data_IF_301397809244
#
_entry.id   IF_301397809244
#
_cell.length_a   1.000
_cell.length_b   1.000
_cell.length_c   1.000
_cell.angle_alpha   90.00
_cell.angle_beta   90.00
_cell.angle_gamma   90.00
#
_symmetry.space_group_name_H-M   'P 1'
#
loop_
_entity.id
_entity.type
_entity.pdbx_description
1 polymer ?
#
# COMPACT_ATOMS: atom_id res chain seq x y z
N UNK A 1 35.03 1.34 -22.86
CA UNK A 1 35.09 1.74 -21.77
C UNK A 1 34.31 0.96 -21.03
N UNK A 2 34.93 -0.09 -19.86
CA UNK A 2 34.12 -0.37 -18.70
C UNK A 2 33.99 1.13 -18.01
N UNK A 3 32.78 1.09 -17.68
CA UNK A 3 32.23 1.92 -16.73
C UNK A 3 33.12 2.43 -15.55
N UNK A 4 33.13 3.08 -14.39
CA UNK A 4 33.46 2.96 -13.61
C UNK A 4 33.07 2.52 -12.55
N UNK A 5 33.75 1.73 -11.11
CA UNK A 5 32.69 0.82 -10.50
C UNK A 5 31.85 2.09 -9.49
N UNK A 6 32.45 3.29 -9.42
CA UNK A 6 31.74 4.38 -8.77
C UNK A 6 30.63 4.74 -9.23
N UNK A 7 30.53 4.95 -10.64
CA UNK A 7 29.26 5.22 -11.60
C UNK A 7 28.36 4.72 -11.25
N UNK A 8 28.49 3.52 -12.10
CA UNK A 8 27.69 2.10 -11.80
C UNK A 8 26.84 2.30 -9.90
N UNK A 9 27.76 2.73 -9.06
CA UNK A 9 27.20 2.68 -7.65
C UNK A 9 26.36 3.61 -7.17
N UNK A 10 26.66 5.40 -7.64
CA UNK A 10 25.74 6.36 -7.62
C UNK A 10 24.81 5.85 -7.91
N UNK A 11 24.92 5.87 -9.78
CA UNK A 11 23.53 5.32 -10.23
C UNK A 11 22.71 4.63 -9.52
N UNK A 12 22.90 4.14 -9.49
CA UNK A 12 21.92 2.89 -8.60
C UNK A 12 20.93 3.38 -7.76
N UNK A 13 21.80 4.17 -6.83
CA UNK A 13 21.61 4.57 -5.85
C UNK A 13 20.17 6.01 -6.25
N UNK A 14 21.01 6.60 -6.78
CA UNK A 14 19.48 7.79 -7.71
C UNK A 14 18.84 7.54 -8.53
N UNK A 15 18.52 6.33 -9.19
CA UNK A 15 17.82 5.42 -9.20
C UNK A 15 16.96 4.57 -8.56
N UNK A 16 17.28 4.18 -7.42
CA UNK A 16 16.55 3.73 -6.77
C UNK A 16 15.71 4.81 -5.60
N UNK A 17 16.42 5.78 -5.18
CA UNK A 17 16.17 7.23 -4.47
C UNK A 17 14.64 7.93 -6.16
N UNK A 18 15.05 8.12 -7.02
CA UNK A 18 13.89 8.28 -8.10
C UNK A 18 12.44 7.20 -8.31
N UNK A 19 12.89 5.92 -8.01
CA UNK A 19 11.93 4.73 -7.67
C UNK A 19 11.10 5.17 -6.15
N UNK A 20 11.25 5.76 -5.31
CA UNK A 20 10.35 6.33 -3.84
C UNK A 20 9.68 7.29 -4.39
N UNK A 21 9.91 8.14 -5.39
CA UNK A 21 9.51 9.58 -5.60
C UNK A 21 8.24 8.99 -6.50
N UNK A 22 8.10 8.26 -7.23
CA UNK A 22 7.05 7.52 -8.04
C UNK A 22 5.91 7.13 -7.52
N UNK A 23 4.68 7.50 -7.54
CA UNK A 23 3.53 6.52 -6.95
C UNK A 23 2.93 6.30 -8.05
N UNK A 24 3.23 4.98 -8.53
CA UNK A 24 2.00 4.79 -9.90
C UNK A 24 0.65 3.73 -9.33
N UNK A 25 -0.23 4.12 -9.30
CA UNK A 25 -1.55 3.57 -8.98
C UNK A 25 -2.26 2.07 -9.57
N UNK A 26 -1.86 1.79 -10.90
CA UNK A 26 -1.71 0.78 -11.68
C UNK A 26 -0.60 -0.12 -11.49
N UNK A 27 -1.26 -1.86 -11.98
CA UNK A 27 -0.57 -2.81 -12.13
C UNK A 27 0.27 -2.88 -11.05
N UNK A 28 -0.09 -2.49 -9.99
CA UNK A 28 0.79 -2.87 -8.21
C UNK A 28 2.10 -2.52 -8.37
N UNK A 29 2.21 -1.00 -9.35
CA UNK A 29 3.54 -0.40 -9.41
C UNK A 29 4.03 0.40 -8.04
N UNK A 30 2.80 0.60 -7.28
CA UNK A 30 2.99 1.67 -6.17
C UNK A 30 3.53 0.66 -5.29
N UNK A 31 3.74 -0.59 -5.23
CA UNK A 31 4.63 -1.78 -3.88
C UNK A 31 5.58 -1.99 -4.51
N UNK A 32 5.49 -2.16 -6.37
CA UNK A 32 6.78 -3.21 -6.82
C UNK A 32 7.67 -1.83 -7.02
N UNK A 33 7.48 -0.27 -7.62
CA UNK A 33 8.49 0.78 -7.47
C UNK A 33 9.10 1.38 -6.19
N UNK A 34 9.04 1.40 -5.13
CA UNK A 34 8.91 1.04 -3.86
C UNK A 34 10.13 -0.03 -3.67
N UNK A 35 9.57 -1.19 -3.53
CA UNK A 35 10.68 -2.62 -3.31
C UNK A 35 11.86 -2.76 -4.40
N UNK A 36 11.63 -2.32 -5.57
CA UNK A 36 12.94 -2.75 -6.30
C UNK A 36 13.94 -1.36 -6.05
N UNK A 37 13.17 0.19 -5.52
CA UNK A 37 13.85 1.10 -5.10
C UNK A 37 14.20 0.76 -3.97
N UNK A 38 14.17 0.45 -2.84
CA UNK A 38 14.91 -0.25 -1.62
C UNK A 38 16.02 -1.05 -2.05
N UNK A 39 15.56 -2.11 -2.63
CA UNK A 39 17.14 -3.35 -3.28
C UNK A 39 18.31 -2.25 -3.84
N UNK A 40 17.74 -1.31 -4.51
CA UNK A 40 19.19 -0.64 -5.27
C UNK A 40 19.77 0.31 -4.43
N UNK A 41 18.84 0.89 -3.70
CA UNK A 41 19.52 1.73 -2.50
C UNK A 41 20.83 0.34 -1.62
N UNK A 42 19.70 -0.19 -1.61
CA UNK A 42 20.62 -1.52 -0.24
C UNK A 42 21.54 -1.83 -1.02
N UNK A 43 22.04 -1.96 -2.02
CA UNK A 43 22.27 -2.64 -3.17
C UNK A 43 23.96 -1.98 -3.99
N UNK A 44 23.61 -0.20 -3.46
CA UNK A 44 24.66 0.63 -3.89
C UNK A 44 25.23 0.79 -2.67
N UNK A 45 24.71 1.11 -1.55
CA UNK A 45 25.05 1.38 -0.02
C UNK A 45 26.21 0.39 0.19
N UNK A 46 25.39 -1.05 0.37
CA UNK A 46 26.56 -1.82 0.29
C UNK A 46 27.56 -1.87 -0.14
N UNK A 47 27.91 -1.06 -1.00
CA UNK A 47 29.52 -0.95 -2.05
C UNK A 47 30.25 0.23 -1.16
N UNK A 48 29.40 1.36 -0.66
CA UNK A 48 29.87 2.10 0.50
C UNK A 48 30.04 1.82 1.87
N UNK A 49 29.93 0.99 2.33
CA UNK A 49 30.01 0.44 3.69
C UNK A 49 31.48 0.80 4.35
N UNK A 50 32.45 1.14 3.85
CA UNK A 50 33.59 0.67 4.34
C UNK A 50 34.19 2.04 3.74
N UNK A 51 33.52 3.23 3.20
CA UNK A 51 34.48 4.16 2.81
C UNK A 51 34.50 4.87 4.19
N UNK A 52 33.12 5.83 4.61
CA UNK A 52 33.15 6.62 5.80
C UNK A 52 31.91 6.16 6.77
N UNK A 53 31.95 7.02 7.77
CA UNK A 53 31.27 6.95 9.39
C UNK A 53 29.53 7.13 8.26
N UNK A 54 29.36 8.24 7.30
CA UNK A 54 27.82 8.72 6.59
C UNK A 54 27.26 7.26 5.73
N UNK A 55 28.30 7.10 4.96
CA UNK A 55 28.15 6.04 4.39
C UNK A 55 27.52 4.31 4.79
N UNK A 56 28.26 4.21 5.88
CA UNK A 56 28.07 3.05 6.61
C UNK A 56 26.45 3.08 7.62
N UNK A 57 26.34 4.44 7.43
CA UNK A 57 25.00 4.90 8.31
C UNK A 57 23.40 4.54 7.14
N UNK A 58 24.08 5.06 5.98
CA UNK A 58 23.29 4.85 4.99
C UNK A 58 23.20 3.42 4.83
N UNK A 59 24.14 2.52 4.68
CA UNK A 59 23.85 1.28 4.38
C UNK A 59 22.96 0.37 5.50
N UNK A 60 23.27 0.39 7.00
CA UNK A 60 22.58 0.81 7.80
C UNK A 60 20.39 0.89 7.88
N UNK A 61 20.84 2.05 6.82
CA UNK A 61 19.56 3.51 6.90
C UNK A 61 19.05 2.00 5.75
N UNK A 62 19.57 1.77 4.65
CA UNK A 62 19.23 1.09 3.42
C UNK A 62 18.61 -0.20 3.70
N UNK A 63 19.44 -0.86 4.61
CA UNK A 63 18.64 -2.47 5.31
C UNK A 63 17.45 -2.28 5.96
N UNK A 64 17.06 -1.32 6.87
CA UNK A 64 16.15 -0.84 7.51
C UNK A 64 14.88 -1.07 6.29
N UNK A 65 15.01 -0.02 5.37
CA UNK A 65 14.10 0.54 4.66
C UNK A 65 13.13 -0.70 4.08
N UNK A 66 14.41 -1.64 3.39
CA UNK A 66 14.15 -2.46 2.82
C UNK A 66 13.35 -3.75 3.42
N UNK A 67 13.34 -3.53 4.98
CA UNK A 67 12.98 -4.36 5.68
C UNK A 67 11.29 -3.74 5.96
N UNK A 68 11.28 -2.80 6.38
CA UNK A 68 10.05 -1.74 6.55
C UNK A 68 9.06 -2.00 5.16
N UNK A 69 9.84 -2.24 3.85
CA UNK A 69 9.03 -2.01 2.85
C UNK A 69 8.61 -3.59 2.63
N UNK A 70 9.62 -4.67 2.47
CA UNK A 70 8.65 -5.78 2.97
C UNK A 70 7.49 -6.37 3.62
N UNK A 71 7.52 -5.25 5.24
CA UNK A 71 6.61 -5.41 6.18
C UNK A 71 5.37 -4.54 5.79
N UNK A 72 5.46 -3.69 5.04
CA UNK A 72 4.51 -3.20 4.28
C UNK A 72 3.22 -3.44 3.09
N UNK A 73 4.62 -4.68 2.30
CA UNK A 73 3.83 -4.92 1.37
C UNK A 73 3.17 -6.52 1.93
N UNK A 74 3.56 -6.63 2.74
CA UNK A 74 3.22 -8.31 3.66
C UNK A 74 1.79 -7.44 4.55
N UNK A 75 2.04 -6.64 5.11
CA UNK A 75 0.77 -6.11 5.76
C UNK A 75 -0.57 -5.61 5.19
N UNK A 76 -0.16 -5.18 3.86
CA UNK A 76 -1.28 -4.68 2.88
C UNK A 76 -1.47 -5.24 2.42
N UNK A 77 -1.44 -6.58 2.43
CA UNK A 77 -1.95 -8.02 1.87
C UNK A 77 -3.21 -8.65 2.45
N UNK A 78 -3.13 -8.10 3.68
CA UNK A 78 -3.78 -8.53 4.77
C UNK A 78 -5.08 -7.77 4.85
N UNK A 79 -6.32 -8.64 4.64
CA UNK A 79 -7.35 -8.12 4.33
C UNK A 79 -7.88 -6.98 5.73
N UNK A 80 -7.88 -7.39 7.26
CA UNK A 80 -8.13 -6.25 7.90
C UNK A 80 -7.21 -5.34 7.87
N UNK A 81 -6.34 -4.63 7.08
CA UNK A 81 -5.13 -3.88 6.84
C UNK A 81 -5.71 -2.58 7.80
N UNK A 82 -6.93 -2.45 7.26
CA UNK A 82 -7.44 -1.31 8.33
C UNK A 82 -7.58 -1.17 10.04
N UNK A 83 -7.97 -2.19 10.50
CA UNK A 83 -7.08 -2.20 12.18
C UNK A 83 -6.07 -2.16 12.34
N UNK A 84 -5.41 -2.69 11.10
CA UNK A 84 -4.00 -2.44 11.90
C UNK A 84 -3.24 -1.44 11.18
N UNK A 85 -3.58 -0.71 10.33
CA UNK A 85 -3.25 1.04 9.93
C UNK A 85 -4.04 1.54 11.18
N UNK A 86 -5.08 1.59 11.76
CA UNK A 86 -5.42 2.15 13.23
C UNK A 86 -4.28 1.78 13.73
N UNK A 87 -3.56 0.97 13.92
CA UNK A 87 -2.34 0.69 15.41
C UNK A 87 -1.29 2.19 15.44
N UNK A 88 -1.54 2.43 16.59
CA UNK A 88 -0.32 4.02 16.87
C UNK A 88 0.54 3.28 16.13
N UNK A 89 1.27 1.99 16.41
CA UNK A 89 2.78 1.38 16.34
C UNK A 89 2.65 1.40 14.43
N UNK A 90 1.71 1.49 13.47
CA UNK A 90 1.88 1.28 12.32
C UNK A 90 2.13 2.70 11.73
N UNK A 91 1.07 4.06 12.52
CA UNK A 91 1.48 5.08 11.89
C UNK A 91 3.40 5.48 12.34
N UNK A 92 3.71 4.79 13.42
CA UNK A 92 5.23 5.05 13.37
C UNK A 92 5.77 4.14 12.63
N UNK A 93 5.83 2.91 11.73
CA UNK A 93 6.38 2.29 10.86
C UNK A 93 6.50 3.17 9.32
N UNK A 94 5.10 3.69 9.46
CA UNK A 94 4.40 4.71 8.12
C UNK A 94 5.76 5.44 7.89
N UNK A 95 5.38 6.15 9.23
CA UNK A 95 6.35 7.96 9.01
C UNK A 95 7.47 7.23 9.03
N UNK A 96 8.13 6.12 9.51
CA UNK A 96 10.01 5.47 9.58
C UNK A 96 10.06 5.35 8.21
N UNK A 97 9.57 4.63 7.46
CA UNK A 97 9.24 4.55 5.80
C UNK A 97 9.35 5.58 5.22
N UNK A 98 8.19 6.99 5.68
CA UNK A 98 8.34 7.82 4.05
C UNK A 98 9.67 9.25 4.55
N UNK A 99 10.60 8.47 6.16
CA UNK A 99 11.63 9.75 6.29
C UNK A 99 13.00 8.91 5.94
N UNK A 100 12.48 8.22 6.31
CA UNK A 100 14.49 7.56 5.98
C UNK A 100 14.45 7.17 4.56
N UNK A 101 14.09 6.90 3.49
CA UNK A 101 14.53 7.91 1.91
C UNK A 101 15.20 8.88 2.05
N UNK A 102 14.51 10.15 2.55
CA UNK A 102 15.42 11.51 3.10
C UNK A 102 16.50 10.89 3.87
N UNK A 103 17.01 10.73 4.96
CA UNK A 103 17.77 10.42 5.55
C UNK A 103 19.54 9.70 4.72
N UNK A 104 18.68 9.04 4.08
CA UNK A 104 19.68 7.93 3.41
C UNK A 104 20.44 9.16 2.36
N UNK A 105 19.51 10.10 1.42
CA UNK A 105 19.76 11.12 0.93
C UNK A 105 20.71 12.33 1.14
N UNK A 106 20.42 12.06 2.60
CA UNK A 106 21.51 13.18 3.52
C UNK A 106 22.67 12.29 3.60
N UNK A 107 22.55 11.09 4.32
CA UNK A 107 23.67 9.88 4.22
C UNK A 107 24.91 10.18 3.14
N UNK A 108 24.17 9.78 2.04
CA UNK A 108 24.74 9.94 0.65
C UNK A 108 25.81 11.38 0.15
N UNK A 109 24.88 12.42 0.54
CA UNK A 109 25.72 13.66 0.19
C UNK A 109 26.85 13.96 1.42
N UNK A 110 26.49 14.03 2.58
CA UNK A 110 27.33 13.77 3.81
C UNK A 110 28.87 12.93 3.25
N UNK A 111 28.38 11.55 3.18
CA UNK A 111 29.42 11.07 2.52
C UNK A 111 30.61 11.44 1.99
N UNK A 112 29.94 11.43 0.06
CA UNK A 112 30.50 12.04 -1.01
C UNK A 112 31.12 13.51 -0.77
N UNK A 113 30.50 14.44 0.37
CA UNK A 113 31.09 15.78 0.90
C UNK A 113 32.33 15.19 1.36
N UNK A 114 32.44 14.34 2.78
CA UNK A 114 33.76 13.97 3.05
C UNK A 114 35.03 13.86 2.48
N UNK A 115 34.27 12.86 1.66
CA UNK A 115 35.88 12.46 0.48
C UNK A 115 35.82 13.13 -0.23
N UNK A 116 35.17 14.44 -0.64
CA UNK A 116 35.29 15.43 -1.29
C UNK A 116 36.42 16.59 -0.64
N UNK A 117 35.85 16.89 0.50
CA UNK A 117 36.82 17.75 1.51
C UNK A 117 38.27 17.01 2.10
N UNK A 118 38.49 15.73 1.84
CA UNK A 118 39.82 15.16 1.84
C UNK A 118 40.61 15.09 0.15
N UNK A 119 40.06 15.65 -0.75
CA UNK A 119 40.84 15.93 -1.68
C UNK A 119 40.97 17.42 -1.70
N UNK A 120 41.10 18.55 -0.51
CA UNK A 120 41.12 19.51 -1.19
C UNK A 120 39.76 20.37 -1.83
N UNK A 121 38.61 19.86 -2.00
CA UNK A 121 38.07 20.36 -2.82
C UNK A 121 36.83 21.18 -1.98
N UNK A 122 35.98 22.08 -1.78
CA UNK A 122 35.17 22.62 -1.35
C UNK A 122 33.75 22.27 -2.12
N UNK A 123 32.47 21.34 -1.26
CA UNK A 123 31.53 21.64 -1.50
C UNK A 123 31.00 22.92 -1.21
N UNK A 124 29.50 23.53 -1.81
CA UNK A 124 28.57 24.33 -1.51
C UNK A 124 27.73 23.37 -0.59
N UNK A 125 27.39 23.87 0.46
CA UNK A 125 26.32 23.13 1.48
C UNK A 125 25.32 23.29 1.16
N UNK A 126 24.79 24.56 -0.16
CA UNK A 126 23.67 24.37 -0.58
C UNK A 126 22.38 23.26 -0.74
N UNK A 127 23.12 22.39 -1.46
CA UNK A 127 22.83 20.90 -1.65
C UNK A 127 21.49 20.29 -0.45
N UNK A 128 22.60 20.64 0.64
CA UNK A 128 22.22 19.87 1.80
C UNK A 128 20.80 20.85 2.59
N UNK A 129 20.64 22.07 1.96
CA UNK A 129 19.18 22.82 2.15
C UNK A 129 18.39 22.66 1.82
N UNK A 130 19.08 22.49 0.40
CA UNK A 130 17.24 21.95 -0.71
C UNK A 130 17.04 20.59 -0.22
N UNK A 131 17.43 19.54 0.09
CA UNK A 131 17.14 18.39 0.84
C UNK A 131 16.02 18.65 1.75
N UNK A 132 16.58 19.72 2.69
CA UNK A 132 16.21 19.62 4.07
C UNK A 132 14.87 20.78 3.92
N UNK A 133 15.16 21.87 2.95
CA UNK A 133 13.32 22.37 2.39
C UNK A 133 12.38 21.60 1.90
N UNK A 134 13.11 21.20 0.68
CA UNK A 134 12.15 20.20 0.26
C UNK A 134 11.34 18.82 1.39
N UNK A 135 12.33 18.19 2.07
CA UNK A 135 11.51 17.42 2.73
C UNK A 135 10.39 18.28 3.79
N UNK A 136 10.55 19.21 4.36
CA UNK A 136 10.12 20.51 5.42
C UNK A 136 8.50 20.45 4.55
N UNK A 137 8.67 20.74 3.53
CA UNK A 137 8.06 21.61 2.51
C UNK A 137 7.00 19.87 2.36
N UNK A 138 7.24 18.92 1.71
CA UNK A 138 6.30 17.51 1.09
C UNK A 138 6.03 17.31 2.51
N UNK A 139 6.17 17.67 4.13
CA UNK A 139 5.97 16.86 5.21
C UNK A 139 4.73 18.02 5.74
N UNK A 140 4.85 19.21 5.10
CA UNK A 140 3.80 20.10 5.87
C UNK A 140 2.68 19.72 4.94
N UNK A 141 2.48 19.44 3.70
CA UNK A 141 1.75 19.57 2.52
C UNK A 141 0.90 17.97 2.88
N UNK A 142 1.73 17.11 3.23
CA UNK A 142 1.18 15.65 3.56
C UNK A 142 0.64 16.01 4.82
N UNK A 143 0.74 16.84 6.12
CA UNK A 143 -0.18 17.22 7.17
C UNK A 143 -1.13 17.74 7.07
N UNK A 144 -1.15 18.98 6.02
CA UNK A 144 -1.91 20.03 5.16
C UNK A 144 -3.41 19.06 4.38
N UNK A 145 -3.06 17.49 3.69
CA UNK A 145 -3.98 17.01 2.92
C UNK A 145 -4.09 17.31 1.64
N UNK A 146 -2.89 18.05 1.55
CA UNK A 146 -3.16 18.95 -0.17
C UNK A 146 -2.84 18.36 -1.37
N UNK A 147 -4.37 18.05 -2.17
CA UNK A 147 -4.65 17.35 -3.10
C UNK A 147 -4.34 17.91 -4.09
N UNK A 148 -3.33 19.38 -4.77
CA UNK A 148 -3.34 20.17 -5.49
C UNK A 148 -2.04 19.65 -6.79
N UNK A 149 -2.83 19.51 -7.57
CA UNK A 149 -1.57 18.73 -8.92
C UNK A 149 -0.87 19.93 -9.23
N UNK A 150 -1.03 21.10 -9.29
CA UNK A 150 -0.09 22.19 -9.85
C UNK A 150 1.21 22.00 -9.08
N UNK A 151 0.84 22.02 -7.42
CA UNK A 151 2.30 22.03 -6.71
C UNK A 151 3.13 20.85 -6.75
N UNK A 152 2.09 19.59 -7.10
CA UNK A 152 2.90 18.07 -7.03
C UNK A 152 3.64 18.09 -8.08
N UNK A 153 3.55 19.00 -9.39
CA UNK A 153 4.51 18.94 -10.34
C UNK A 153 5.97 19.89 -9.58
N UNK A 154 5.34 21.03 -9.30
CA UNK A 154 6.85 21.33 -8.89
C UNK A 154 7.54 21.20 -7.34
N UNK A 155 6.90 20.20 -6.74
CA UNK A 155 7.35 19.34 -5.89
C UNK A 155 8.51 17.92 -6.36
N UNK A 156 8.20 17.41 -7.72
CA UNK A 156 8.44 16.27 -8.07
C UNK A 156 9.52 17.17 -8.74
N UNK A 157 9.42 18.36 -9.73
CA UNK A 157 10.52 19.38 -10.23
C UNK A 157 11.79 19.38 -9.67
N UNK A 158 11.52 19.99 -8.27
CA UNK A 158 12.55 20.28 -7.42
C UNK A 158 13.20 18.85 -6.75
N UNK A 159 12.43 17.70 -6.97
CA UNK A 159 13.00 16.26 -6.43
C UNK A 159 14.29 15.90 -7.38
N UNK A 160 13.63 16.23 -8.41
CA UNK A 160 14.31 15.71 -10.01
C UNK A 160 15.75 16.82 -9.63
N UNK A 161 15.66 18.40 -9.11
CA UNK A 161 16.65 19.03 -9.40
C UNK A 161 17.63 18.60 -8.09
N UNK A 162 17.67 18.30 -7.10
CA UNK A 162 18.04 17.45 -6.14
C UNK A 162 18.56 16.51 -6.48
N UNK A 163 17.92 15.18 -7.21
CA UNK A 163 18.43 14.43 -7.55
C UNK A 163 19.86 14.70 -8.23
N UNK A 164 19.79 15.84 -9.33
CA UNK A 164 20.73 15.95 -10.43
C UNK A 164 21.76 16.70 -9.70
N UNK A 165 21.35 17.25 -8.64
CA UNK A 165 22.79 18.48 -8.08
C UNK A 165 23.57 17.03 -7.26
N UNK A 166 22.97 15.99 -6.46
CA UNK A 166 23.40 14.60 -5.94
C UNK A 166 24.34 14.08 -7.10
N UNK A 167 23.59 14.03 -8.48
CA UNK A 167 24.47 13.47 -9.54
C UNK A 167 25.92 14.01 -9.58
N UNK A 168 25.69 15.64 -9.99
CA UNK A 168 26.73 16.48 -10.32
C UNK A 168 27.96 16.42 -9.13
N UNK A 169 28.02 16.35 -8.13
CA UNK A 169 28.60 15.90 -7.21
C UNK A 169 29.37 14.48 -7.15
N UNK A 170 28.53 13.40 -7.15
CA UNK A 170 29.07 12.38 -7.57
C UNK A 170 30.41 12.46 -8.86
N UNK A 171 29.77 13.17 -9.59
CA UNK A 171 30.62 12.72 -11.09
C UNK A 171 32.02 13.75 -10.42
N UNK A 172 31.93 15.15 -9.39
CA UNK A 172 32.95 15.91 -9.24
C UNK A 172 33.87 14.85 -8.33
N UNK A 173 33.30 13.82 -7.37
CA UNK A 173 34.21 13.40 -7.01
C UNK A 173 34.91 12.18 -8.18
N UNK A 174 34.11 11.75 -8.47
CA UNK A 174 35.31 11.32 -9.83
C UNK A 174 36.04 11.97 -10.93
N UNK A 175 36.31 13.11 -10.98
CA UNK A 175 36.73 14.31 -11.69
C UNK A 175 38.19 14.46 -10.68
N UNK A 176 37.70 14.11 -9.40
CA UNK A 176 38.80 14.85 -7.95
C UNK A 176 39.71 13.89 -8.04
N UNK A 177 39.34 12.35 -8.90
CA UNK A 177 40.06 11.01 -9.26
C UNK A 177 39.79 9.92 -7.65
N UNK A 178 38.63 10.30 -7.81
CA UNK A 178 38.18 8.62 -6.44
C UNK A 178 37.69 7.65 -7.29
N UNK A 179 38.19 6.23 -6.14
CA UNK A 179 38.26 4.94 -7.23
C UNK A 179 37.71 4.28 -6.05
N UNK A 180 36.49 3.87 -6.05
CA UNK A 180 35.98 2.94 -5.01
C UNK A 180 36.95 1.44 -5.39
N UNK A 181 37.20 1.18 -4.03
CA UNK A 181 37.82 0.13 -3.93
C UNK A 181 36.93 -1.19 -4.22
N UNK A 182 36.86 -2.37 -4.77
CA UNK A 182 36.12 -3.53 -4.81
C UNK A 182 36.35 -4.29 -3.51
N UNK A 183 35.65 -4.52 -2.79
CA UNK A 183 35.53 -5.32 -1.85
C UNK A 183 34.96 -6.55 -1.99
N UNK A 184 35.87 -7.27 -1.63
CA UNK A 184 34.89 -9.14 -2.64
C UNK A 184 34.27 -9.27 -1.37
N UNK A 185 32.80 -8.79 -1.47
CA UNK A 185 31.22 -9.21 -0.53
C UNK A 185 31.32 -10.86 -0.85
N UNK A 186 31.64 -11.66 0.42
CA UNK A 186 30.90 -13.37 0.69
C UNK A 186 29.80 -13.55 -0.12
N UNK A 187 28.37 -12.32 -0.09
CA UNK A 187 27.26 -12.92 -0.91
C UNK A 187 26.90 -11.71 -2.14
N UNK A 188 26.85 -12.33 -3.04
CA UNK A 188 26.91 -11.56 -3.76
C UNK A 188 25.52 -10.82 -4.06
N UNK A 189 25.40 -9.57 -4.59
CA UNK A 189 23.83 -8.54 -4.68
C UNK A 189 22.87 -9.35 -5.06
N UNK A 190 22.73 -10.06 -6.21
CA UNK A 190 21.89 -10.86 -7.15
C UNK A 190 21.06 -12.11 -5.77
N UNK A 191 21.95 -12.36 -4.81
CA UNK A 191 21.38 -13.63 -3.65
C UNK A 191 20.61 -12.82 -2.37
N UNK A 192 21.10 -11.62 -2.08
CA UNK A 192 20.46 -10.53 -1.35
C UNK A 192 19.48 -10.40 -2.04
N UNK A 193 19.33 -9.85 -2.94
CA UNK A 193 17.75 -9.31 -4.05
C UNK A 193 16.90 -10.56 -4.01
N UNK A 194 17.34 -12.18 -4.41
CA UNK A 194 16.36 -13.02 -4.61
C UNK A 194 16.20 -13.00 -3.02
N UNK A 195 17.18 -13.34 -2.06
CA UNK A 195 16.39 -13.50 -0.44
C UNK A 195 15.19 -12.82 -0.46
N UNK A 196 15.52 -11.23 -0.78
CA UNK A 196 14.53 -10.32 -0.01
C UNK A 196 13.20 -11.22 -1.05
N UNK A 197 13.48 -11.22 -2.01
CA UNK A 197 12.39 -11.71 -2.97
C UNK A 197 11.75 -12.66 -2.52
N UNK A 198 12.56 -13.71 -2.45
CA UNK A 198 11.56 -15.09 -1.63
C UNK A 198 10.72 -14.44 -0.47
N UNK A 199 11.63 -13.86 0.81
CA UNK A 199 11.01 -13.48 2.01
C UNK A 199 9.91 -12.58 2.02
N UNK A 200 9.42 -12.09 0.67
CA UNK A 200 8.61 -10.79 0.17
C UNK A 200 7.37 -11.90 0.31
N UNK A 201 7.63 -13.00 -1.36
CA UNK A 201 6.73 -14.00 -1.65
C UNK A 201 6.20 -15.01 -0.58
N UNK A 202 6.88 -15.27 0.33
CA UNK A 202 6.36 -16.28 1.05
C UNK A 202 5.85 -15.06 2.27
N UNK A 203 6.12 -13.78 3.04
CA UNK A 203 4.74 -13.57 3.36
C UNK A 203 4.12 -12.79 3.35
N UNK A 204 3.97 -12.95 1.27
CA UNK A 204 2.34 -12.59 0.91
C UNK A 204 2.05 -13.99 0.75
N UNK A 205 2.45 -14.94 0.48
CA UNK A 205 1.63 -16.61 0.78
C UNK A 205 1.36 -16.64 1.87
N UNK A 206 1.99 -16.50 3.00
CA UNK A 206 1.49 -17.08 4.26
C UNK A 206 0.08 -15.69 4.53
N UNK A 207 0.45 -14.67 4.13
CA UNK A 207 -0.78 -13.45 4.22
C UNK A 207 -2.07 -13.84 3.56
N UNK A 208 -1.83 -14.41 2.52
CA UNK A 208 -2.86 -14.94 1.47
C UNK A 208 -3.64 -16.37 2.16
N UNK A 209 -2.87 -17.46 2.57
CA UNK A 209 -3.49 -18.42 3.30
C UNK A 209 -4.01 -18.25 5.02
N UNK A 210 -3.49 -17.79 5.29
CA UNK A 210 -4.06 -17.34 6.90
C UNK A 210 -4.75 -16.20 7.04
N UNK A 211 -4.59 -15.17 5.92
CA UNK A 211 -5.59 -13.88 6.37
C UNK A 211 -6.77 -13.64 5.13
N UNK A 212 -6.49 -14.39 4.28
CA UNK A 212 -6.84 -14.11 2.92
C UNK A 212 -8.58 -14.41 3.20
N UNK A 213 -8.96 -15.52 4.11
CA UNK A 213 -10.52 -16.06 4.17
C UNK A 213 -11.22 -15.33 4.92
N UNK A 214 -12.47 -15.24 4.60
CA UNK A 214 -13.64 -14.18 4.97
C UNK A 214 -13.93 -15.38 6.31
N UNK A 215 -13.97 -15.55 7.35
CA UNK A 215 -14.55 -16.42 8.19
C UNK A 215 -15.40 -16.21 8.11
N UNK A 216 -16.45 -16.61 7.62
CA UNK A 216 -17.88 -15.84 7.89
C UNK A 216 -18.48 -17.13 9.16
N UNK A 217 -18.94 -16.38 10.16
CA UNK A 217 -19.54 -17.58 11.12
C UNK A 217 -21.26 -17.57 11.02
N UNK A 218 -21.34 -18.77 10.23
CA UNK A 218 -22.52 -19.16 9.24
C UNK A 218 -23.46 -19.25 10.78
N UNK A 219 -24.67 -19.09 10.93
CA UNK A 219 -25.37 -19.21 11.89
C UNK A 219 -26.67 -19.63 11.12
N UNK A 220 -26.81 -20.92 11.60
CA UNK A 220 -27.65 -21.19 11.01
C UNK A 220 -29.04 -20.46 11.12
N UNK A 221 -29.73 -19.99 10.24
CA UNK A 221 -31.43 -19.42 10.70
C UNK A 221 -32.02 -20.42 12.06
N UNK A 222 -32.49 -20.21 12.88
CA UNK A 222 -33.38 -20.65 13.46
C UNK A 222 -34.57 -20.55 12.92
N UNK A 223 -35.64 -22.01 12.76
CA UNK A 223 -36.58 -21.40 11.84
C UNK A 223 -37.67 -21.19 13.45
N UNK A 224 -38.06 -19.72 12.87
CA UNK A 224 -38.73 -18.78 14.17
C UNK A 224 -40.50 -19.11 13.96
N UNK A 225 -40.89 -19.98 14.93
CA UNK A 225 -42.66 -20.04 14.58
C UNK A 225 -43.23 -18.55 15.40
N UNK A 226 -42.51 -17.80 15.08
CA UNK A 226 -43.86 -16.56 15.96
C UNK A 226 -44.34 -16.27 14.39
N UNK A 227 -46.34 -16.32 15.35
CA UNK A 227 -47.20 -15.92 14.28
C UNK A 227 -47.17 -14.41 13.48
N UNK A 228 -46.04 -13.36 14.68
CA UNK A 228 -46.35 -11.99 13.59
C UNK A 228 -44.95 -12.00 12.46
N UNK A 229 -44.07 -12.63 12.43
CA UNK A 229 -42.97 -13.31 11.70
C UNK A 229 -43.61 -13.93 10.23
N UNK A 230 -44.75 -14.98 10.59
CA UNK A 230 -45.22 -15.37 9.42
C UNK A 230 -46.38 -14.90 9.03
N UNK A 231 -46.94 -13.76 9.41
CA UNK A 231 -47.73 -12.90 8.85
C UNK A 231 -47.01 -11.64 8.10
N UNK A 232 -45.83 -11.07 8.22
CA UNK A 232 -44.95 -10.27 7.50
C UNK A 232 -44.41 -10.91 6.37
N UNK A 233 -43.61 -12.51 6.34
CA UNK A 233 -42.81 -13.25 5.12
C UNK A 233 -44.07 -13.25 4.53
N UNK A 234 -45.19 -14.15 4.67
CA UNK A 234 -46.89 -13.77 3.54
C UNK A 234 -47.12 -12.55 3.10
N UNK A 235 -46.58 -11.42 3.53
CA UNK A 235 -46.34 -9.83 3.10
C UNK A 235 -45.55 -9.80 2.00
N UNK A 236 -44.92 -9.99 2.56
CA UNK A 236 -43.14 -9.63 1.55
C UNK A 236 -43.60 -10.91 0.26
N UNK A 237 -43.81 -11.64 0.48
CA UNK A 237 -43.83 -12.49 -0.68
C UNK A 237 -44.84 -12.38 -1.35
N UNK A 238 -45.97 -12.17 -1.38
CA UNK A 238 -47.09 -11.39 -1.79
C UNK A 238 -46.83 -10.12 -2.66
N UNK A 239 -45.85 -9.18 -2.30
CA UNK A 239 -44.83 -7.93 -2.95
C UNK A 239 -44.12 -8.41 -3.77
N UNK A 240 -43.60 -9.81 -3.85
CA UNK A 240 -42.44 -10.34 -4.89
C UNK A 240 -41.31 -10.72 -4.30
N UNK A 241 -41.13 -10.69 -3.22
CA UNK A 241 -39.83 -10.86 -2.61
C UNK A 241 -39.06 -11.97 -2.69
N UNK A 242 -38.67 -12.69 -3.05
CA UNK A 242 -38.09 -14.05 -3.01
C UNK A 242 -38.10 -14.67 -2.20
N UNK A 243 -38.24 -16.27 -2.15
CA UNK A 243 -38.51 -17.13 -0.83
C UNK A 243 -37.22 -17.80 -0.65
N UNK A 244 -36.43 -17.52 -1.09
CA UNK A 244 -34.95 -18.28 -0.96
C UNK A 244 -34.30 -17.29 -0.12
N UNK A 245 -34.26 -15.92 -0.24
CA UNK A 245 -33.72 -14.65 0.23
C UNK A 245 -34.29 -14.71 1.70
N UNK A 246 -35.58 -14.50 1.87
CA UNK A 246 -36.62 -14.71 2.90
C UNK A 246 -36.75 -15.43 3.61
N UNK A 247 -36.27 -16.59 3.31
CA UNK A 247 -35.88 -17.91 4.38
C UNK A 247 -34.21 -17.14 4.85
N UNK A 248 -33.30 -16.98 4.37
CA UNK A 248 -31.95 -16.70 5.31
C UNK A 248 -32.04 -15.58 5.98
N UNK A 249 -33.43 -14.65 6.07
CA UNK A 249 -33.34 -13.40 7.04
C UNK A 249 -33.60 -13.41 8.45
N UNK A 250 -33.12 -12.99 8.91
CA UNK A 250 -33.40 -12.99 10.79
C UNK A 250 -34.25 -12.55 11.44
N UNK A 251 -35.52 -13.00 12.16
CA UNK A 251 -36.34 -12.43 12.84
C UNK A 251 -36.57 -10.46 12.86
N UNK A 252 -35.38 -10.28 12.92
CA UNK A 252 -35.40 -8.52 13.48
C UNK A 252 -35.36 -8.50 11.96
N UNK A 253 -34.83 -8.36 10.82
CA UNK A 253 -35.05 -7.63 9.42
C UNK A 253 -36.14 -8.20 8.76
N UNK A 254 -36.75 -9.47 9.51
CA UNK A 254 -38.02 -9.56 9.17
C UNK A 254 -39.25 -8.75 9.38
N UNK A 255 -39.44 -8.79 10.56
CA UNK A 255 -40.22 -7.69 11.55
C UNK A 255 -39.67 -5.94 10.90
N UNK A 256 -38.14 -5.72 10.64
CA UNK A 256 -38.10 -4.38 10.35
C UNK A 256 -39.08 -4.12 8.93
N UNK A 257 -39.15 -4.83 8.37
CA UNK A 257 -39.97 -5.15 6.79
C UNK A 257 -41.90 -5.36 7.09
N UNK A 258 -42.25 -5.62 8.05
CA UNK A 258 -43.49 -5.69 8.18
C UNK A 258 -44.56 -4.68 7.42
N UNK A 259 -44.11 -3.44 7.10
CA UNK A 259 -44.93 -2.29 6.81
C UNK A 259 -44.04 -2.11 5.67
N UNK A 260 -43.83 -2.94 4.69
CA UNK A 260 -43.27 -3.06 3.45
C UNK A 260 -43.92 -2.28 2.27
N UNK A 261 -44.16 -0.86 1.58
CA UNK A 261 -44.97 -1.21 0.47
C UNK A 261 -44.74 -1.85 -0.96
N UNK A 262 -43.34 -2.15 -1.54
CA UNK A 262 -43.11 -2.54 -2.57
C UNK A 262 -41.47 -2.79 -2.28
N UNK A 263 -41.40 -4.03 -3.41
CA UNK A 263 -39.97 -4.68 -3.26
C UNK A 263 -39.34 -4.86 -4.33
N UNK A 264 -37.85 -3.83 -4.74
CA UNK A 264 -36.98 -3.22 -5.93
C UNK A 264 -36.21 -4.94 -5.73
N UNK A 265 -36.11 -5.63 -6.63
CA UNK A 265 -34.89 -6.47 -7.14
C UNK A 265 -34.10 -6.13 -8.56
N UNK A 266 -33.06 -5.78 -7.56
CA UNK A 266 -32.21 -5.63 -8.99
C UNK A 266 -31.02 -6.38 -9.26
N UNK A 267 -31.40 -7.64 -9.93
CA UNK A 267 -30.70 -8.58 -10.06
C UNK A 267 -29.72 -7.78 -11.36
N UNK A 268 -28.13 -7.68 -10.61
CA UNK A 268 -27.30 -7.71 -11.31
C UNK A 268 -26.36 -9.06 -12.12
N UNK A 269 -26.80 -8.35 -13.26
CA UNK A 269 -26.36 -9.35 -14.94
C UNK A 269 -24.70 -9.33 -14.30
N UNK A 270 -23.51 -8.77 -13.45
CA UNK A 270 -22.52 -8.99 -13.05
C UNK A 270 -22.29 -9.97 -12.55
N UNK A 271 -22.37 -11.44 -12.87
CA UNK A 271 -21.26 -11.85 -12.86
C UNK A 271 -19.79 -11.95 -12.78
N UNK A 272 -19.67 -11.52 -11.20
CA UNK A 272 -18.61 -11.46 -10.86
C UNK A 272 -17.68 -13.21 -11.29
N UNK A 273 -16.85 -13.51 -12.39
CA UNK A 273 -16.00 -14.49 -12.24
C UNK A 273 -15.29 -14.51 -11.24
N UNK A 274 -15.26 -15.05 -10.45
CA UNK A 274 -13.93 -15.34 -9.50
C UNK A 274 -13.50 -16.93 -9.90
N UNK A 275 -12.54 -17.10 -9.85
CA UNK A 275 -11.50 -18.74 -10.15
C UNK A 275 -11.87 -19.81 -9.59
N UNK A 276 -13.00 -19.23 -8.41
CA UNK A 276 -13.75 -20.45 -7.66
C UNK A 276 -14.69 -20.52 -7.17
N UNK A 277 -15.63 -19.73 -8.20
CA UNK A 277 -17.16 -19.81 -8.25
C UNK A 277 -17.81 -18.57 -9.09
N UNK A 278 -18.95 -18.64 -9.73
CA UNK A 278 -19.90 -17.45 -10.00
C UNK A 278 -20.38 -17.33 -8.83
N UNK A 279 -20.20 -15.78 -8.37
CA UNK A 279 -20.37 -14.86 -7.31
C UNK A 279 -21.74 -13.98 -7.72
N UNK A 280 -22.92 -14.14 -7.55
CA UNK A 280 -23.81 -12.90 -8.08
C UNK A 280 -24.20 -12.43 -6.55
N UNK A 281 -24.51 -10.98 -7.03
CA UNK A 281 -24.84 -10.44 -5.86
C UNK A 281 -26.13 -9.75 -6.77
N UNK A 282 -27.23 -10.07 -5.44
CA UNK A 282 -28.76 -9.79 -5.38
C UNK A 282 -28.67 -8.61 -4.83
N UNK A 283 -29.66 -7.26 -5.16
CA UNK A 283 -29.84 -6.17 -4.33
C UNK A 283 -31.22 -6.41 -4.13
N UNK A 284 -31.70 -6.38 -3.18
CA UNK A 284 -33.08 -5.83 -2.75
C UNK A 284 -33.24 -4.76 -2.35
N UNK A 285 -34.26 -4.36 -2.53
CA UNK A 285 -34.80 -2.77 -1.77
C UNK A 285 -36.26 -3.37 -1.31
N UNK A 286 -36.23 -2.67 -0.06
CA UNK A 286 -38.26 -2.66 0.22
C UNK A 286 -38.38 -1.37 0.62
N UNK A 287 -39.46 -0.71 0.11
CA UNK A 287 -39.52 0.76 0.67
C UNK A 287 -40.63 0.73 1.77
N UNK A 288 -40.14 0.98 2.83
CA UNK A 288 -41.28 0.90 3.99
C UNK A 288 -42.33 1.81 3.80
N UNK A 289 -42.95 2.21 4.61
CA UNK A 289 -44.37 3.01 5.08
C UNK A 289 -44.11 4.66 5.23
N UNK A 290 -43.14 5.02 5.08
CA UNK A 290 -42.68 6.24 5.37
C UNK A 290 -42.01 6.25 3.59
N UNK A 291 -42.69 7.47 2.92
CA UNK A 291 -42.05 7.58 1.50
C UNK A 291 -40.55 8.11 1.28
N UNK A 292 -39.82 7.17 1.21
CA UNK A 292 -38.47 7.61 0.92
C UNK A 292 -37.71 6.92 2.06
N UNK A 293 -38.27 6.03 2.85
CA UNK A 293 -37.13 4.88 3.69
C UNK A 293 -37.41 3.65 3.13
N UNK A 294 -35.75 2.73 2.40
CA UNK A 294 -35.53 1.81 2.05
C UNK A 294 -34.50 1.57 2.92
N UNK A 295 -35.12 0.14 3.01
CA UNK A 295 -34.13 -0.98 3.28
C UNK A 295 -33.52 -2.20 2.39
N UNK A 296 -32.00 -1.46 2.12
CA UNK A 296 -31.56 -2.64 1.16
C UNK A 296 -31.14 -3.35 1.64
N UNK A 297 -31.31 -5.12 1.61
CA UNK A 297 -30.49 -6.24 1.37
C UNK A 297 -29.85 -6.53 0.59
N UNK A 298 -28.51 -6.78 0.69
CA UNK A 298 -27.48 -7.29 -0.12
C UNK A 298 -27.29 -9.00 0.50
N UNK A 299 -28.36 -9.87 -0.61
CA UNK A 299 -27.84 -11.93 -0.56
C UNK A 299 -27.21 -11.49 -1.40
N UNK A 300 -25.75 -12.68 -0.73
CA UNK A 300 -24.61 -13.08 -2.24
C UNK A 300 -24.75 -14.57 -1.90
N UNK A 301 -24.52 -15.09 -3.28
CA UNK A 301 -24.03 -17.02 -3.00
C UNK A 301 -22.93 -17.14 -3.05
N UNK A 302 -22.33 -17.90 -2.06
CA UNK A 302 -20.99 -18.33 -2.32
C UNK A 302 -20.38 -19.29 -0.98
N UNK A 303 -19.75 -20.45 -1.47
CA UNK A 303 -19.11 -21.26 -0.81
C UNK A 303 -17.79 -20.70 -0.20
N UNK A 304 -17.18 -19.70 -0.24
CA UNK A 304 -16.03 -19.38 -0.05
C UNK A 304 -15.41 -18.14 -0.43
N UNK A 305 -15.38 -17.34 0.25
CA UNK A 305 -15.31 -16.07 -0.16
C UNK A 305 -13.58 -15.43 -0.30
N UNK A 306 -12.82 -15.82 -0.53
CA UNK A 306 -11.26 -15.15 -0.81
C UNK A 306 -10.77 -13.86 -0.99
N UNK A 307 -10.91 -12.76 -0.77
CA UNK A 307 -10.46 -11.36 -0.93
C UNK A 307 -9.31 -11.51 -1.64
N UNK A 308 -9.24 -11.89 -2.81
CA UNK A 308 -7.61 -10.65 -3.73
C UNK A 308 -7.94 -9.43 -3.46
N UNK A 309 -7.03 -9.07 -2.98
CA UNK A 309 -6.09 -7.64 -2.91
C UNK A 309 -6.89 -6.62 -3.95
N UNK A 310 -7.96 -5.86 -3.56
CA UNK A 310 -8.84 -5.24 -4.06
C UNK A 310 -10.25 -4.69 -4.52
N UNK A 311 -10.87 -5.96 -4.16
CA UNK A 311 -12.44 -5.98 -3.91
C UNK A 311 -12.84 -6.33 -2.47
N UNK A 312 -13.11 -4.87 -1.73
CA UNK A 312 -14.04 -4.68 -0.68
C UNK A 312 -15.97 -5.52 -0.63
N UNK A 313 -15.92 -6.43 -0.53
CA UNK A 313 -17.64 -7.02 -0.84
C UNK A 313 -17.67 -6.78 0.94
N UNK A 314 -19.17 -5.20 0.88
CA UNK A 314 -19.07 -5.14 2.24
C UNK A 314 -20.58 -5.74 2.16
N UNK A 315 -20.64 -6.86 3.24
CA UNK A 315 -22.15 -7.07 3.56
C UNK A 315 -22.74 -5.63 4.57
N UNK A 316 -23.43 -4.89 3.79
CA UNK A 316 -23.95 -3.54 4.26
C UNK A 316 -25.39 -3.97 4.14
N UNK A 317 -26.36 -3.72 5.57
CA UNK A 317 -27.67 -3.74 5.33
C UNK A 317 -27.72 -1.98 5.90
N UNK A 318 -27.76 -1.01 5.12
CA UNK A 318 -27.33 0.06 5.13
C UNK A 318 -29.04 0.54 5.02
N UNK A 319 -29.89 0.87 6.65
CA UNK A 319 -30.76 1.61 6.44
C UNK A 319 -30.61 3.25 5.92
N UNK A 320 -31.04 3.42 4.79
CA UNK A 320 -31.04 4.93 4.39
C UNK A 320 -32.19 5.50 4.79
N UNK A 321 -32.17 6.75 5.83
CA UNK A 321 -32.93 7.80 5.83
C UNK A 321 -32.86 8.74 4.65
N UNK A 322 -33.52 8.82 3.81
CA UNK A 322 -33.79 10.39 3.31
C UNK A 322 -34.08 11.06 4.44
#
# INVERSE_FOLDING_TARGET
MEESFWKQTYEKILIGMGLFGITLKFLFLNQILPFIGALLLFTGFRKLRSENRWLKAGYAGAALEVVITIVTIVLGSVLEREKIYALYAWKGIDFCGGILPVVLMICLFLGMREELEQRDEKIKSEVLLHIIIWYAVVTVLAIQEYEGWILGFVIVAAYIGILVELKNIAEKLEEAGYVLEEHSVRISDSRCAAGAAILTAAGLFVSYTCFGAYHMEWTTANETQDPACEETKAHLLSLGFPEDILHDLKKEDILACKNARQVLLNQSDDSLRGRDGQLQLDGLAVELEQEGQWKVIHHSYGMEIRAFAGQKQYRSIRHIRK
#
